data_IF_601858183752
#
_entry.id   IF_601858183752
#
_cell.length_a   1.000
_cell.length_b   1.000
_cell.length_c   1.000
_cell.angle_alpha   90.00
_cell.angle_beta   90.00
_cell.angle_gamma   90.00
#
_symmetry.space_group_name_H-M   'P 1'
#
loop_
_entity.id
_entity.type
_entity.pdbx_description
1 polymer ?
#
# COMPACT_ATOMS: atom_id res chain seq x y z
N UNK A 1 -20.31 -71.16 45.32
CA UNK A 1 -19.71 -70.67 45.21
C UNK A 1 -19.90 -70.30 43.58
N UNK A 2 -20.69 -70.61 42.56
CA UNK A 2 -21.00 -70.34 41.94
C UNK A 2 -22.28 -68.54 41.63
N UNK A 3 -23.23 -68.58 42.65
CA UNK A 3 -23.90 -67.35 43.14
C UNK A 3 -22.88 -66.28 43.06
N UNK A 4 -21.83 -66.43 43.90
CA UNK A 4 -20.90 -65.39 44.76
C UNK A 4 -20.36 -64.95 43.23
N UNK A 5 -19.87 -65.71 42.98
CA UNK A 5 -19.22 -65.29 41.39
C UNK A 5 -20.19 -64.48 40.56
N UNK A 6 -21.30 -64.93 40.26
CA UNK A 6 -22.47 -63.67 39.32
C UNK A 6 -22.59 -62.63 40.32
N UNK A 7 -22.84 -62.53 41.48
CA UNK A 7 -23.08 -61.11 42.40
C UNK A 7 -22.04 -60.11 42.03
N UNK A 8 -20.35 -60.93 42.26
CA UNK A 8 -19.31 -59.85 42.39
C UNK A 8 -19.10 -59.32 40.50
N UNK A 9 -19.22 -60.49 39.57
CA UNK A 9 -19.73 -59.83 38.29
C UNK A 9 -20.62 -58.96 38.17
N UNK A 10 -21.27 -58.58 38.08
CA UNK A 10 -22.82 -58.32 38.35
C UNK A 10 -22.12 -56.92 39.00
N UNK A 11 -21.75 -56.82 40.16
CA UNK A 11 -21.29 -55.18 40.94
C UNK A 11 -19.91 -54.07 40.32
N UNK A 12 -19.27 -55.59 39.79
CA UNK A 12 -17.90 -55.01 38.78
C UNK A 12 -18.31 -54.10 37.58
N UNK A 13 -19.35 -54.61 37.04
CA UNK A 13 -19.74 -54.07 35.83
C UNK A 13 -20.94 -52.74 35.73
N UNK A 14 -21.41 -52.57 37.01
CA UNK A 14 -22.10 -52.17 37.61
C UNK A 14 -21.13 -50.44 37.86
N UNK A 15 -20.23 -50.72 38.48
CA UNK A 15 -19.17 -49.58 39.33
C UNK A 15 -18.32 -49.22 37.96
N UNK A 16 -18.05 -50.01 36.85
CA UNK A 16 -17.57 -50.11 35.72
C UNK A 16 -18.37 -48.98 34.82
N UNK A 17 -19.54 -49.67 34.54
CA UNK A 17 -20.96 -48.03 34.08
C UNK A 17 -20.40 -47.05 34.64
N UNK A 18 -21.08 -47.02 35.85
CA UNK A 18 -20.78 -45.57 36.69
C UNK A 18 -19.38 -44.72 36.53
N UNK A 19 -18.35 -45.29 36.79
CA UNK A 19 -17.15 -44.85 36.19
C UNK A 19 -16.92 -44.12 34.90
N UNK A 20 -17.44 -45.08 33.70
CA UNK A 20 -17.34 -44.44 32.47
C UNK A 20 -18.34 -43.14 32.31
N UNK A 21 -19.20 -43.27 32.85
CA UNK A 21 -20.65 -41.89 33.15
C UNK A 21 -19.48 -40.72 33.69
N UNK A 22 -18.66 -41.11 34.98
CA UNK A 22 -18.38 -39.93 35.48
C UNK A 22 -17.08 -39.05 34.63
N UNK A 23 -16.14 -40.40 33.97
CA UNK A 23 -15.40 -39.69 32.94
C UNK A 23 -15.32 -39.00 31.63
N UNK A 24 -17.22 -39.21 31.10
CA UNK A 24 -17.84 -38.84 29.86
C UNK A 24 -18.22 -37.44 30.29
N UNK A 25 -18.57 -37.27 31.81
CA UNK A 25 -19.21 -35.82 32.58
C UNK A 25 -17.70 -34.91 32.51
N UNK A 26 -16.88 -35.65 32.96
CA UNK A 26 -16.05 -34.87 33.51
C UNK A 26 -15.06 -34.12 32.00
N UNK A 27 -15.28 -34.95 31.19
CA UNK A 27 -14.32 -34.87 29.71
C UNK A 27 -15.03 -33.92 28.78
N UNK A 28 -16.86 -33.84 29.18
CA UNK A 28 -17.62 -33.00 28.71
C UNK A 28 -17.32 -31.81 29.06
N UNK A 29 -17.08 -31.29 30.37
CA UNK A 29 -17.08 -30.08 31.39
C UNK A 29 -16.93 -28.92 30.55
N UNK A 30 -17.51 -27.51 30.24
CA UNK A 30 -16.60 -26.77 29.60
C UNK A 30 -16.13 -25.95 29.86
N UNK A 31 -16.06 -25.49 31.73
CA UNK A 31 -15.42 -24.67 32.32
C UNK A 31 -14.73 -25.66 33.44
N UNK A 32 -14.02 -25.05 34.49
CA UNK A 32 -13.14 -25.18 35.37
C UNK A 32 -13.55 -25.67 36.66
N UNK A 33 -15.01 -24.61 36.87
CA UNK A 33 -15.53 -25.15 38.14
C UNK A 33 -16.90 -25.80 37.34
N UNK A 34 -17.31 -25.68 36.45
CA UNK A 34 -17.87 -27.37 36.19
C UNK A 34 -17.47 -28.64 36.58
N UNK A 35 -16.37 -28.76 35.87
CA UNK A 35 -15.28 -30.04 36.43
C UNK A 35 -15.32 -29.93 37.59
N UNK A 36 -15.13 -29.09 38.80
CA UNK A 36 -14.74 -29.11 40.05
C UNK A 36 -15.66 -29.83 40.82
N UNK A 37 -17.08 -29.13 40.15
CA UNK A 37 -18.36 -29.31 40.68
C UNK A 37 -18.63 -31.16 40.16
N UNK A 38 -18.60 -31.79 39.28
CA UNK A 38 -18.49 -32.71 38.88
C UNK A 38 -17.64 -33.70 39.77
N UNK A 39 -16.06 -33.05 39.86
CA UNK A 39 -15.34 -33.70 41.23
C UNK A 39 -15.83 -34.02 42.36
N UNK A 40 -16.76 -33.51 42.61
CA UNK A 40 -16.74 -32.74 43.97
C UNK A 40 -17.83 -33.60 44.54
N UNK A 41 -19.26 -33.10 43.61
CA UNK A 41 -20.61 -33.92 44.02
C UNK A 41 -20.56 -35.37 42.70
N UNK A 42 -20.33 -35.58 42.26
CA UNK A 42 -20.64 -36.65 41.39
C UNK A 42 -19.88 -37.89 41.61
N UNK A 43 -18.48 -37.62 42.27
CA UNK A 43 -18.05 -38.96 42.93
C UNK A 43 -18.81 -39.99 43.88
N UNK A 44 -19.73 -39.26 44.51
CA UNK A 44 -20.53 -39.72 45.29
C UNK A 44 -21.32 -41.20 45.20
N UNK A 45 -20.94 -41.65 43.39
CA UNK A 45 -21.77 -42.36 43.13
C UNK A 45 -21.12 -43.63 42.76
N UNK A 46 -19.83 -43.46 43.00
CA UNK A 46 -18.73 -43.95 43.28
C UNK A 46 -18.42 -45.11 44.68
N UNK A 47 -18.10 -43.67 45.47
CA UNK A 47 -17.58 -43.97 46.85
C UNK A 47 -18.77 -42.74 47.65
N UNK A 48 -19.61 -43.37 48.77
CA UNK A 48 -20.14 -42.88 49.11
C UNK A 48 -19.76 -41.94 50.29
N UNK A 49 -19.42 -40.35 50.47
CA UNK A 49 -18.77 -40.05 51.34
C UNK A 49 -19.81 -38.65 52.43
N UNK A 50 -19.54 -38.01 53.13
CA UNK A 50 -20.29 -36.75 53.52
C UNK A 50 -20.16 -35.95 53.35
N UNK A 51 -18.16 -35.53 53.18
CA UNK A 51 -18.38 -34.12 52.24
C UNK A 51 -16.51 -34.87 51.58
N UNK A 52 -16.29 -34.17 50.34
CA UNK A 52 -15.51 -34.47 49.23
C UNK A 52 -15.15 -33.08 49.44
N UNK A 53 -13.58 -32.58 49.37
CA UNK A 53 -12.83 -31.62 49.39
C UNK A 53 -11.46 -31.32 48.09
N UNK A 54 -11.37 -30.38 47.49
CA UNK A 54 -10.74 -31.00 46.34
C UNK A 54 -9.29 -29.55 45.87
N UNK A 55 -8.41 -29.79 45.93
CA UNK A 55 -7.10 -29.15 46.43
C UNK A 55 -6.15 -29.04 45.19
N UNK A 56 -5.63 -27.55 45.15
CA UNK A 56 -4.26 -27.67 44.39
C UNK A 56 -3.04 -27.68 44.97
N UNK A 57 -1.88 -28.40 44.63
CA UNK A 57 -0.84 -29.05 45.38
C UNK A 57 0.59 -28.46 44.19
N UNK A 58 -0.29 -27.21 43.28
CA UNK A 58 0.95 -26.86 42.24
C UNK A 58 1.93 -25.42 43.39
N UNK A 59 1.37 -25.29 44.18
CA UNK A 59 1.85 -23.82 45.13
C UNK A 59 2.55 -24.89 46.18
N UNK A 60 3.66 -23.72 46.90
CA UNK A 60 4.27 -24.57 48.28
C UNK A 60 3.10 -25.16 49.26
N UNK A 61 1.72 -23.97 49.97
CA UNK A 61 0.94 -24.49 50.56
C UNK A 61 -0.47 -24.51 49.41
N UNK A 62 -0.64 -25.92 49.81
CA UNK A 62 -2.07 -26.42 49.41
C UNK A 62 -3.38 -25.90 49.19
N UNK A 63 -4.06 -25.37 48.33
CA UNK A 63 -5.14 -24.60 48.35
C UNK A 63 -6.17 -25.08 48.13
N UNK A 64 -7.33 -25.10 48.47
CA UNK A 64 -8.79 -25.49 48.64
C UNK A 64 -9.53 -25.11 47.62
N UNK A 65 -9.60 -25.89 46.72
CA UNK A 65 -10.42 -25.09 45.55
C UNK A 65 -11.74 -25.34 45.38
N UNK A 66 -12.60 -26.08 46.23
CA UNK A 66 -14.17 -26.56 46.50
C UNK A 66 -14.40 -27.90 47.34
N UNK A 67 -15.25 -27.22 48.03
CA UNK A 67 -16.00 -28.31 49.03
C UNK A 67 -17.16 -28.77 47.89
N UNK A 68 -17.71 -30.18 48.71
CA UNK A 68 -19.04 -30.71 48.04
C UNK A 68 -20.39 -30.00 48.99
N UNK A 69 -21.01 -29.46 47.80
CA UNK A 69 -22.40 -29.05 48.42
C UNK A 69 -22.13 -27.70 48.88
N UNK A 70 -21.29 -26.96 48.44
CA UNK A 70 -21.26 -25.49 48.93
C UNK A 70 -20.77 -24.75 47.36
N UNK A 71 -21.40 -23.42 47.35
CA UNK A 71 -21.28 -23.05 45.69
C UNK A 71 -19.96 -21.81 45.79
N UNK A 72 -19.39 -21.37 47.13
CA UNK A 72 -18.06 -20.67 46.94
C UNK A 72 -17.53 -21.43 48.88
N UNK A 73 -16.01 -21.31 48.50
CA UNK A 73 -14.75 -21.71 49.46
C UNK A 73 -14.58 -20.35 50.33
N UNK A 74 -15.05 -20.04 51.50
CA UNK A 74 -14.44 -19.29 52.33
C UNK A 74 -13.21 -19.41 52.75
N UNK A 75 -12.22 -19.41 51.90
CA UNK A 75 -10.26 -20.02 52.47
C UNK A 75 -10.28 -19.37 53.85
N UNK A 76 -10.91 -18.51 54.49
CA UNK A 76 -10.34 -17.81 55.94
C UNK A 76 -11.36 -18.30 56.74
N UNK A 77 -12.37 -19.44 56.79
CA UNK A 77 -12.93 -20.31 57.42
C UNK A 77 -11.79 -20.81 58.29
N UNK A 78 -12.11 -21.10 59.82
CA UNK A 78 -11.53 -21.95 60.69
C UNK A 78 -11.64 -23.13 59.99
N UNK A 79 -12.98 -24.06 60.08
CA UNK A 79 -12.69 -25.03 59.07
C UNK A 79 -11.26 -25.18 58.05
N UNK A 80 -11.60 -23.94 56.83
CA UNK A 80 -10.60 -24.23 55.98
C UNK A 80 -9.00 -24.24 56.65
N UNK A 81 -8.77 -23.41 57.35
CA UNK A 81 -7.70 -23.28 58.07
C UNK A 81 -6.96 -24.87 58.69
N UNK A 82 -7.56 -25.75 59.36
CA UNK A 82 -7.79 -26.66 59.80
C UNK A 82 -7.34 -27.53 58.95
N UNK A 83 -8.70 -27.93 57.77
CA UNK A 83 -8.50 -28.92 56.44
C UNK A 83 -6.87 -28.31 56.08
N UNK A 84 -6.32 -27.14 56.02
CA UNK A 84 -5.22 -26.15 55.17
C UNK A 84 -4.07 -27.68 55.83
N UNK A 85 -4.28 -27.17 56.99
CA UNK A 85 -2.88 -27.76 58.23
C UNK A 85 -3.19 -29.66 57.97
N UNK A 86 -4.26 -29.86 57.90
CA UNK A 86 -4.47 -31.07 57.66
C UNK A 86 -3.86 -32.20 55.91
N UNK A 87 -3.93 -31.66 55.28
CA UNK A 87 -3.21 -31.71 53.71
C UNK A 87 -1.80 -31.03 53.47
N UNK A 88 -1.75 -30.27 54.57
CA UNK A 88 0.17 -30.04 54.76
C UNK A 88 1.02 -31.20 55.37
N UNK A 89 0.41 -31.33 56.57
CA UNK A 89 0.95 -32.84 57.18
C UNK A 89 0.49 -34.09 56.85
N UNK A 90 0.00 -34.31 55.47
CA UNK A 90 -0.07 -35.53 55.32
C UNK A 90 1.43 -36.02 54.23
N UNK A 91 2.08 -37.53 54.65
CA UNK A 91 3.45 -37.47 54.83
C UNK A 91 3.48 -38.14 53.29
N UNK A 92 2.56 -38.38 52.64
CA UNK A 92 2.65 -39.27 51.04
C UNK A 92 1.94 -38.30 50.37
N UNK A 93 1.89 -37.00 49.82
CA UNK A 93 0.70 -36.80 48.98
C UNK A 93 0.81 -37.57 47.94
N UNK A 94 1.77 -38.52 47.32
CA UNK A 94 1.34 -38.59 45.92
C UNK A 94 0.90 -39.92 45.64
N UNK A 95 0.66 -40.52 46.53
CA UNK A 95 -0.56 -41.99 47.31
C UNK A 95 -1.65 -41.97 47.36
N UNK A 96 -2.75 -42.72 46.91
CA UNK A 96 -3.55 -42.82 47.49
C UNK A 96 -3.71 -43.74 48.62
N UNK A 97 -4.36 -43.14 49.86
CA UNK A 97 -4.23 -43.75 51.02
C UNK A 97 -5.34 -43.28 52.14
N UNK A 98 -5.91 -44.18 53.02
CA UNK A 98 -6.80 -43.59 54.12
C UNK A 98 -6.12 -43.48 55.19
N UNK A 99 -6.71 -42.03 55.72
CA UNK A 99 -6.26 -40.91 56.34
C UNK A 99 -7.20 -41.26 57.96
N UNK A 100 -6.74 -41.82 59.36
CA UNK A 100 -7.42 -41.59 60.11
C UNK A 100 -6.45 -41.25 61.32
N UNK A 101 -7.19 -40.71 62.65
CA UNK A 101 -6.49 -40.23 63.78
C UNK A 101 -5.14 -40.57 63.86
N UNK A 102 -5.31 -41.88 63.75
CA UNK A 102 -3.42 -42.41 64.32
C UNK A 102 -2.85 -42.07 62.96
N UNK A 103 -2.97 -41.91 61.90
CA UNK A 103 -2.39 -41.50 60.70
C UNK A 103 -1.56 -39.93 60.72
N UNK A 104 -1.91 -39.10 62.21
CA UNK A 104 -0.98 -38.04 61.95
C UNK A 104 -0.89 -37.73 63.73
N UNK A 105 0.50 -38.10 64.32
CA UNK A 105 0.60 -38.09 65.82
C UNK A 105 0.56 -36.31 66.57
N UNK A 106 0.96 -35.78 65.69
CA UNK A 106 1.29 -34.42 66.17
C UNK A 106 0.69 -33.45 65.42
N UNK A 107 -0.12 -32.34 65.48
CA UNK A 107 -0.36 -30.97 64.82
C UNK A 107 -1.33 -30.72 63.92
N UNK A 108 -2.45 -31.62 63.65
CA UNK A 108 -3.69 -31.58 63.31
C UNK A 108 -4.56 -32.06 64.46
N UNK A 109 -5.44 -31.08 64.45
CA UNK A 109 -6.69 -31.05 65.20
C UNK A 109 -8.22 -32.21 64.47
N UNK A 110 -8.05 -33.28 64.70
CA UNK A 110 -8.61 -34.19 64.07
C UNK A 110 -10.47 -33.92 63.95
N UNK A 111 -10.72 -33.42 65.66
CA UNK A 111 -12.00 -33.25 66.11
C UNK A 111 -12.70 -32.07 65.36
N UNK A 112 -11.68 -31.06 65.30
CA UNK A 112 -12.12 -29.62 64.52
C UNK A 112 -13.00 -29.92 62.94
N UNK A 113 -12.06 -30.54 62.48
CA UNK A 113 -12.55 -31.84 61.29
C UNK A 113 -13.78 -32.06 60.96
N UNK A 114 -13.96 -33.27 61.73
CA UNK A 114 -14.50 -34.28 61.38
C UNK A 114 -15.40 -34.40 63.06
N UNK A 115 -16.50 -33.93 62.41
CA UNK A 115 -17.57 -33.89 64.02
C UNK A 115 -17.93 -35.09 64.71
N UNK A 116 -17.18 -36.63 63.75
CA UNK A 116 -17.49 -37.95 64.89
C UNK A 116 -16.18 -38.16 65.02
N UNK A 117 -16.56 -39.55 66.30
CA UNK A 117 -15.50 -39.83 66.49
C UNK A 117 -15.02 -40.86 66.04
N UNK A 118 -15.95 -42.00 64.51
CA UNK A 118 -15.28 -42.76 64.20
C UNK A 118 -15.28 -42.38 62.62
N UNK A 119 -14.49 -41.15 62.17
CA UNK A 119 -14.54 -40.63 61.05
C UNK A 119 -13.33 -40.93 59.89
N UNK A 120 -13.14 -41.09 58.88
CA UNK A 120 -11.53 -41.71 58.00
C UNK A 120 -11.72 -40.47 57.14
N UNK A 121 -10.47 -40.09 56.64
CA UNK A 121 -10.40 -39.12 55.16
C UNK A 121 -9.98 -40.28 53.87
N UNK A 122 -10.35 -40.39 53.00
CA UNK A 122 -9.46 -40.93 51.80
C UNK A 122 -8.79 -39.81 51.40
N UNK A 123 -7.80 -39.79 51.08
CA UNK A 123 -6.66 -39.81 50.18
C UNK A 123 -6.47 -39.71 48.63
N UNK A 124 -7.04 -39.09 47.39
CA UNK A 124 -6.74 -39.35 46.31
C UNK A 124 -5.37 -38.21 45.53
N UNK A 125 -4.21 -38.62 45.06
CA UNK A 125 -3.57 -37.92 44.33
C UNK A 125 -4.38 -37.48 42.81
N UNK A 126 -4.39 -36.61 42.63
CA UNK A 126 -4.88 -36.05 41.01
C UNK A 126 -2.96 -36.11 40.33
N UNK A 127 -2.84 -36.50 39.33
CA UNK A 127 -1.94 -35.91 38.89
C UNK A 127 -1.89 -36.00 37.49
N UNK A 128 -1.77 -34.39 37.25
CA UNK A 128 -1.98 -33.31 35.62
C UNK A 128 -0.41 -33.23 35.31
N UNK A 129 -0.06 -33.99 34.04
CA UNK A 129 1.11 -33.75 33.17
C UNK A 129 2.09 -34.58 33.76
N UNK A 130 2.20 -35.58 34.23
CA UNK A 130 2.85 -36.81 35.07
C UNK A 130 3.49 -36.23 36.58
N UNK A 131 2.71 -34.96 37.19
CA UNK A 131 3.09 -34.79 38.26
C UNK A 131 2.15 -34.30 39.25
N UNK A 132 1.74 -34.82 40.67
CA UNK A 132 1.05 -34.60 41.54
C UNK A 132 0.33 -33.40 42.09
N UNK A 133 -0.56 -32.84 40.71
CA UNK A 133 -0.62 -31.18 40.75
C UNK A 133 -2.29 -30.53 41.62
N UNK A 134 -2.94 -31.66 42.14
CA UNK A 134 -4.08 -31.55 42.48
C UNK A 134 -4.45 -32.83 43.51
N UNK A 135 -5.64 -32.64 44.06
CA UNK A 135 -5.74 -33.65 45.14
C UNK A 135 -7.29 -34.35 45.31
N UNK A 136 -7.37 -34.93 46.04
CA UNK A 136 -9.43 -35.62 46.22
C UNK A 136 -9.26 -35.82 47.79
N UNK A 137 -9.74 -35.06 48.52
CA UNK A 137 -10.12 -35.64 50.23
C UNK A 137 -11.62 -36.15 50.08
N UNK A 138 -11.64 -37.27 50.21
CA UNK A 138 -13.40 -38.03 50.55
C UNK A 138 -13.29 -38.01 52.14
N UNK A 139 -14.60 -37.53 53.19
CA UNK A 139 -14.63 -37.85 53.91
C UNK A 139 -15.86 -38.32 54.66
N UNK A 140 -15.84 -39.79 55.42
CA UNK A 140 -16.52 -40.27 55.73
C UNK A 140 -16.80 -40.45 57.27
N UNK A 141 -18.28 -39.70 57.52
CA UNK A 141 -17.98 -39.95 59.61
C UNK A 141 -19.57 -40.72 60.06
N UNK A 142 -19.07 -41.55 60.94
CA UNK A 142 -19.82 -42.27 61.84
C UNK A 142 -20.03 -43.32 61.42
N UNK A 143 -18.70 -43.96 60.90
CA UNK A 143 -18.86 -45.18 60.61
C UNK A 143 -18.74 -46.72 61.37
N UNK A 144 -19.35 -47.73 60.69
CA UNK A 144 -19.44 -49.16 61.34
C UNK A 144 -18.54 -49.67 60.31
N UNK A 145 -18.08 -51.04 61.49
CA UNK A 145 -16.56 -51.54 60.33
C UNK A 145 -17.11 -52.26 59.22
N UNK A 146 -18.13 -52.19 59.18
CA UNK A 146 -19.45 -52.79 57.58
C UNK A 146 -19.12 -52.09 56.48
N UNK A 147 -18.53 -50.37 57.11
CA UNK A 147 -19.34 -49.86 56.16
C UNK A 147 -18.18 -48.89 55.02
N UNK A 148 -16.51 -49.38 55.83
CA UNK A 148 -15.02 -49.22 55.54
C UNK A 148 -14.98 -49.76 53.98
N UNK A 149 -14.75 -48.66 52.96
CA UNK A 149 -14.96 -49.14 51.80
C UNK A 149 -13.93 -50.20 51.38
N UNK A 150 -14.22 -51.23 50.68
CA UNK A 150 -13.06 -52.83 50.38
C UNK A 150 -12.06 -51.52 49.63
N UNK A 151 -10.81 -52.56 49.63
CA UNK A 151 -9.88 -51.57 48.88
C UNK A 151 -9.67 -52.11 47.61
N UNK A 152 -10.46 -52.90 47.28
CA UNK A 152 -11.14 -53.21 45.31
C UNK A 152 -11.55 -52.18 45.03
N UNK A 153 -12.62 -51.08 45.91
CA UNK A 153 -13.36 -49.79 45.51
C UNK A 153 -12.50 -48.44 45.33
N UNK A 154 -11.30 -48.65 46.21
CA UNK A 154 -10.42 -47.57 46.18
C UNK A 154 -9.35 -47.95 45.24
N UNK A 155 -8.98 -48.78 44.96
CA UNK A 155 -8.07 -49.29 43.58
C UNK A 155 -8.54 -48.83 42.36
N UNK A 156 -9.94 -49.12 42.19
CA UNK A 156 -10.98 -48.92 40.80
C UNK A 156 -10.53 -47.25 40.52
N UNK A 157 -11.24 -47.17 41.60
CA UNK A 157 -11.04 -45.59 41.86
C UNK A 157 -9.74 -44.62 41.32
N UNK A 158 -8.48 -45.17 42.10
CA UNK A 158 -7.16 -44.27 42.43
C UNK A 158 -6.99 -44.78 40.54
N UNK A 159 -7.19 -45.85 40.22
CA UNK A 159 -6.76 -46.81 39.16
C UNK A 159 -7.47 -45.98 37.60
N UNK A 160 -8.69 -45.80 37.85
CA UNK A 160 -9.35 -44.95 36.06
C UNK A 160 -10.23 -43.58 36.34
N UNK A 161 -10.71 -43.13 37.89
CA UNK A 161 -11.29 -42.64 37.91
C UNK A 161 -10.55 -40.94 38.02
N UNK A 162 -9.29 -41.45 39.50
CA UNK A 162 -8.55 -40.23 39.67
C UNK A 162 -7.73 -39.74 38.32
N UNK A 163 -7.19 -40.83 37.60
CA UNK A 163 -6.35 -40.23 36.47
C UNK A 163 -7.31 -39.45 35.25
N UNK A 164 -8.43 -39.92 34.77
CA UNK A 164 -9.25 -39.16 33.92
C UNK A 164 -9.61 -37.85 34.74
N UNK A 165 -9.93 -37.70 35.99
CA UNK A 165 -10.32 -36.57 36.65
C UNK A 165 -8.64 -35.29 36.34
N UNK A 166 -7.46 -36.17 36.02
CA UNK A 166 -6.58 -35.48 36.01
C UNK A 166 -6.12 -35.07 34.68
N UNK A 167 -6.52 -35.81 33.75
CA UNK A 167 -6.67 -35.70 32.38
C UNK A 167 -7.63 -34.57 32.17
N UNK A 168 -8.96 -34.58 32.44
CA UNK A 168 -9.90 -33.24 32.11
C UNK A 168 -9.25 -31.92 32.91
N UNK A 169 -8.66 -31.70 33.86
CA UNK A 169 -8.02 -30.73 34.43
C UNK A 169 -6.86 -30.28 33.61
N UNK A 170 -6.15 -31.02 32.75
CA UNK A 170 -4.87 -30.78 31.95
C UNK A 170 -5.97 -29.73 30.69
N UNK A 171 -6.73 -29.82 30.46
CA UNK A 171 -8.00 -29.02 29.42
C UNK A 171 -7.72 -28.03 29.31
N UNK A 172 -7.43 -27.64 31.21
CA UNK A 172 -8.17 -26.05 31.45
C UNK A 172 -6.62 -25.29 31.99
N UNK A 173 -5.30 -26.06 31.73
CA UNK A 173 -3.73 -25.45 32.29
C UNK A 173 -3.40 -25.29 30.98
N UNK A 174 -3.83 -23.96 29.81
CA UNK A 174 -4.00 -23.95 28.63
C UNK A 174 -2.22 -22.52 28.99
N UNK A 175 -1.96 -22.31 30.25
CA UNK A 175 -1.30 -21.15 30.28
C UNK A 175 0.03 -21.58 30.46
N UNK A 176 0.10 -22.78 30.04
CA UNK A 176 2.16 -23.36 29.88
C UNK A 176 2.51 -23.29 28.55
N UNK A 177 1.30 -23.65 28.23
CA UNK A 177 1.08 -24.10 26.63
C UNK A 177 1.92 -22.80 25.58
N UNK A 178 1.75 -21.58 26.14
CA UNK A 178 1.54 -20.22 25.42
C UNK A 178 2.91 -19.60 25.89
N UNK A 179 3.32 -19.84 27.14
CA UNK A 179 4.42 -19.99 27.68
C UNK A 179 5.76 -20.56 27.21
N UNK A 180 5.77 -21.96 26.47
CA UNK A 180 6.69 -22.28 25.79
C UNK A 180 7.27 -21.86 24.52
N UNK A 181 5.87 -21.51 23.83
CA UNK A 181 5.64 -20.90 22.31
C UNK A 181 6.88 -19.42 22.45
N UNK A 182 6.82 -18.40 23.28
CA UNK A 182 7.35 -17.31 23.81
C UNK A 182 8.85 -17.63 25.08
N UNK A 183 9.42 -18.64 24.47
CA UNK A 183 10.80 -19.23 25.17
C UNK A 183 11.61 -19.03 24.29
N UNK A 184 11.50 -18.98 22.72
CA UNK A 184 12.50 -18.79 22.37
C UNK A 184 13.25 -17.46 22.02
N UNK A 185 13.86 -17.54 22.89
CA UNK A 185 14.75 -15.59 22.99
C UNK A 185 15.14 -15.59 21.87
N UNK A 186 16.25 -16.49 21.32
CA UNK A 186 16.42 -16.35 19.31
C UNK A 186 15.58 -16.00 18.62
N UNK A 187 14.55 -16.96 18.20
CA UNK A 187 13.60 -16.51 17.61
C UNK A 187 13.14 -15.32 16.91
N UNK A 188 12.91 -14.39 18.42
CA UNK A 188 12.16 -12.80 18.19
C UNK A 188 13.34 -12.19 17.70
N UNK A 189 14.83 -12.18 17.84
CA UNK A 189 16.06 -11.36 17.12
C UNK A 189 16.34 -11.68 15.44
N UNK A 190 15.52 -12.88 15.31
CA UNK A 190 15.25 -13.58 13.75
C UNK A 190 14.29 -12.38 12.90
N UNK A 191 13.63 -12.13 13.91
CA UNK A 191 11.91 -11.51 12.81
C UNK A 191 12.65 -10.06 12.44
N UNK A 192 13.15 -9.33 13.43
CA UNK A 192 14.03 -7.94 13.28
C UNK A 192 14.63 -8.11 11.92
N UNK A 193 15.73 -9.30 12.37
CA UNK A 193 16.79 -9.39 11.06
C UNK A 193 15.98 -10.01 9.84
N UNK A 194 15.76 -10.86 10.03
CA UNK A 194 14.75 -10.92 8.72
C UNK A 194 14.36 -10.01 8.01
N UNK A 195 13.56 -8.76 8.95
CA UNK A 195 12.60 -7.46 8.24
C UNK A 195 13.84 -6.68 7.42
N UNK A 196 15.19 -6.72 8.59
CA UNK A 196 15.61 -5.74 7.73
C UNK A 196 16.98 -6.23 6.71
N UNK A 197 16.51 -7.15 6.61
CA UNK A 197 17.59 -8.37 5.33
C UNK A 197 16.42 -8.36 3.99
N UNK A 198 15.34 -8.33 4.38
CA UNK A 198 14.66 -7.62 3.16
C UNK A 198 13.93 -6.49 3.09
N UNK A 199 14.84 -5.23 3.70
CA UNK A 199 14.43 -3.72 3.48
C UNK A 199 16.14 -3.75 2.60
N UNK A 200 16.90 -4.46 2.76
CA UNK A 200 18.27 -4.26 2.00
C UNK A 200 17.68 -5.06 0.54
N UNK A 201 16.89 -5.49 0.41
CA UNK A 201 16.22 -6.17 -1.33
C UNK A 201 16.17 -4.94 -2.34
N UNK A 202 17.25 -4.58 -3.38
CA UNK A 202 17.05 -3.48 -4.55
C UNK A 202 15.48 -4.00 -5.31
N UNK A 203 14.85 -2.88 -5.26
CA UNK A 203 13.92 -3.29 -6.47
C UNK A 203 14.01 -1.88 -7.21
N UNK A 204 13.32 -2.02 -8.60
CA UNK A 204 13.44 -1.12 -9.67
C UNK A 204 12.75 0.12 -9.07
N UNK A 205 12.93 1.53 -9.15
CA UNK A 205 12.31 2.45 -9.07
C UNK A 205 11.81 2.76 -10.29
N UNK A 206 10.02 3.34 -10.14
CA UNK A 206 9.35 3.36 -11.25
C UNK A 206 8.79 4.77 -10.95
N UNK A 207 8.67 6.02 -11.93
CA UNK A 207 7.59 7.03 -11.62
C UNK A 207 6.29 6.70 -12.55
N UNK A 208 5.30 7.15 -12.39
CA UNK A 208 3.98 7.42 -13.04
C UNK A 208 4.05 8.97 -13.51
N UNK A 209 4.32 9.41 -14.46
CA UNK A 209 3.87 10.61 -14.94
C UNK A 209 2.77 11.18 -15.56
N UNK A 210 2.12 11.99 -16.10
CA UNK A 210 1.49 12.35 -17.05
C UNK A 210 2.57 12.70 -18.40
N UNK A 211 1.80 12.77 -19.35
CA UNK A 211 2.71 12.38 -21.12
C UNK A 211 1.71 13.18 -21.82
N UNK A 212 2.24 13.93 -23.13
CA UNK A 212 0.96 14.21 -24.21
C UNK A 212 2.02 13.66 -25.46
N UNK A 213 1.39 13.41 -26.23
CA UNK A 213 1.41 13.06 -27.70
C UNK A 213 1.75 14.29 -28.32
N UNK A 214 3.45 15.05 -28.87
CA UNK A 214 3.71 16.21 -29.61
C UNK A 214 4.44 15.89 -31.12
N UNK A 215 4.24 16.34 -31.94
CA UNK A 215 5.49 16.72 -32.74
C UNK A 215 6.53 16.30 -32.72
N UNK A 216 7.14 15.54 -33.65
CA UNK A 216 8.60 15.23 -33.06
C UNK A 216 9.48 16.28 -33.36
N UNK A 217 8.92 17.23 -34.81
CA UNK A 217 9.50 18.40 -35.72
C UNK A 217 8.70 19.66 -36.15
N UNK A 218 8.52 19.91 -35.40
CA UNK A 218 6.89 21.17 -35.37
C UNK A 218 7.85 22.40 -36.08
N UNK A 219 7.32 22.83 -37.63
CA UNK A 219 7.77 23.11 -38.35
C UNK A 219 7.02 25.04 -37.46
N UNK A 220 7.66 26.09 -36.66
CA UNK A 220 6.81 26.92 -36.67
C UNK A 220 6.73 27.94 -37.48
N UNK A 221 5.64 28.58 -38.06
CA UNK A 221 4.97 29.72 -38.61
C UNK A 221 4.80 30.88 -38.22
N UNK A 222 6.15 31.78 -38.73
CA UNK A 222 5.89 33.16 -38.00
C UNK A 222 5.42 34.40 -39.22
N UNK A 223 4.72 35.29 -38.16
CA UNK A 223 4.76 36.45 -39.46
C UNK A 223 6.17 37.04 -40.08
N UNK A 224 5.59 36.74 -41.43
CA UNK A 224 7.30 37.68 -41.88
C UNK A 224 7.10 39.33 -42.03
N UNK A 225 6.01 40.08 -42.18
CA UNK A 225 6.01 40.95 -42.07
C UNK A 225 4.96 41.48 -41.25
N UNK A 226 5.12 42.86 -40.90
CA UNK A 226 4.21 43.78 -39.59
C UNK A 226 3.04 44.11 -40.04
N UNK A 227 1.84 43.46 -39.40
CA UNK A 227 0.76 44.09 -40.67
C UNK A 227 -0.14 43.65 -39.92
N UNK A 228 -1.41 43.18 -40.42
CA UNK A 228 -2.90 42.81 -39.66
C UNK A 228 -3.04 41.51 -40.71
N UNK A 229 -3.46 40.71 -39.84
CA UNK A 229 -3.91 39.12 -40.72
C UNK A 229 -5.11 39.67 -40.88
N UNK A 230 -5.85 39.55 -41.94
CA UNK A 230 -7.15 39.14 -42.71
C UNK A 230 -7.75 38.70 -42.18
N UNK A 231 -7.38 37.36 -42.53
CA UNK A 231 -7.80 35.75 -41.89
C UNK A 231 -6.40 34.43 -41.82
N UNK A 232 -6.99 33.48 -41.27
CA UNK A 232 -6.69 32.40 -41.57
C UNK A 232 -7.58 31.54 -42.38
N UNK A 233 -6.47 30.93 -43.53
CA UNK A 233 -7.29 30.30 -44.72
C UNK A 233 -7.63 29.09 -44.39
N UNK A 234 -6.72 28.02 -43.57
CA UNK A 234 -6.58 27.02 -43.20
C UNK A 234 -7.35 26.52 -42.19
N UNK A 235 -7.74 25.20 -41.58
CA UNK A 235 -8.37 24.89 -40.35
C UNK A 235 -7.07 24.03 -39.07
N UNK A 236 -7.47 24.32 -38.23
CA UNK A 236 -6.90 23.12 -36.74
C UNK A 236 -7.03 21.81 -37.62
N UNK A 237 -5.68 20.89 -37.55
CA UNK A 237 -6.09 20.17 -37.69
C UNK A 237 -6.28 19.01 -39.08
N UNK A 238 -6.31 20.55 -40.14
CA UNK A 238 -5.92 20.10 -41.44
C UNK A 238 -5.15 19.69 -41.97
N UNK A 239 -4.40 18.74 -43.07
CA UNK A 239 -3.73 18.57 -43.72
C UNK A 239 -3.14 19.57 -44.78
N UNK A 240 -2.18 20.26 -44.90
CA UNK A 240 -1.94 21.30 -45.69
C UNK A 240 -0.44 20.63 -46.95
N UNK A 241 -0.62 21.10 -48.21
CA UNK A 241 0.43 20.64 -49.40
C UNK A 241 1.43 21.81 -49.11
N UNK A 242 2.92 21.82 -49.12
CA UNK A 242 3.88 22.72 -49.79
C UNK A 242 3.29 23.79 -50.85
N UNK A 243 3.26 24.89 -51.04
CA UNK A 243 3.11 25.84 -51.13
C UNK A 243 1.33 26.06 -51.01
N UNK A 244 0.56 25.19 -50.59
CA UNK A 244 -0.73 25.92 -49.67
C UNK A 244 -1.09 27.08 -49.27
N UNK A 245 -1.75 28.46 -49.05
CA UNK A 245 -1.90 29.15 -48.74
C UNK A 245 -2.12 29.21 -46.92
N UNK A 246 -1.94 29.65 -45.99
CA UNK A 246 -2.27 29.62 -45.08
C UNK A 246 -2.44 30.83 -43.87
N UNK A 247 -2.33 32.01 -44.40
CA UNK A 247 -3.27 33.26 -43.97
C UNK A 247 -3.02 34.20 -44.89
N UNK A 248 -3.91 34.94 -44.96
CA UNK A 248 -3.36 36.92 -45.16
C UNK A 248 -3.44 37.45 -45.22
N UNK A 249 -2.51 38.76 -45.48
CA UNK A 249 -2.18 40.11 -44.36
C UNK A 249 -3.77 41.04 -45.18
N UNK A 250 -3.92 42.27 -44.18
CA UNK A 250 -4.82 43.28 -45.45
C UNK A 250 -4.10 43.74 -46.36
N UNK A 251 -4.24 43.45 -47.42
CA UNK A 251 -3.71 44.08 -48.50
C UNK A 251 -3.98 45.39 -48.54
N UNK A 252 -4.87 46.15 -48.42
CA UNK A 252 -5.13 47.55 -48.61
C UNK A 252 -4.03 48.25 -48.57
N UNK A 253 -3.82 48.26 -47.76
CA UNK A 253 -1.71 49.32 -47.14
C UNK A 253 -0.91 48.95 -47.90
N UNK A 254 -0.31 48.04 -48.25
CA UNK A 254 0.32 47.28 -49.04
C UNK A 254 0.83 47.40 -50.56
N UNK A 255 -0.64 47.04 -51.03
CA UNK A 255 -0.81 47.15 -52.21
C UNK A 255 -0.72 48.92 -52.66
N UNK A 256 -1.17 49.56 -51.80
CA UNK A 256 -1.42 50.98 -52.17
C UNK A 256 0.55 51.27 -52.30
N UNK A 257 0.98 51.23 -51.41
CA UNK A 257 2.52 51.80 -51.44
C UNK A 257 2.75 51.14 -52.63
N UNK A 258 2.84 49.81 -52.94
CA UNK A 258 2.93 49.26 -54.15
C UNK A 258 2.57 50.24 -55.48
N UNK A 259 1.90 50.80 -55.79
CA UNK A 259 1.29 51.61 -56.44
C UNK A 259 2.04 52.76 -56.50
N UNK A 260 2.36 53.13 -55.25
CA UNK A 260 2.78 54.66 -54.97
C UNK A 260 4.66 54.03 -55.49
N UNK A 261 5.00 52.94 -55.27
CA UNK A 261 6.20 53.10 -55.56
C UNK A 261 6.57 53.00 -57.00
N UNK A 262 5.61 52.26 -57.95
CA UNK A 262 5.60 52.63 -59.17
C UNK A 262 5.07 53.59 -59.90
N UNK A 263 4.59 54.34 -59.80
CA UNK A 263 4.09 55.90 -59.90
C UNK A 263 5.96 56.79 -59.80
N UNK A 264 6.43 56.28 -58.49
CA UNK A 264 7.70 57.55 -58.27
C UNK A 264 8.64 56.69 -59.47
N UNK A 265 8.69 55.61 -59.56
CA UNK A 265 9.77 54.95 -60.58
C UNK A 265 9.61 55.85 -62.26
N UNK A 266 8.04 55.64 -62.52
CA UNK A 266 7.58 56.55 -63.40
C UNK A 266 8.20 57.74 -63.54
N UNK A 267 7.93 58.87 -62.64
CA UNK A 267 8.35 60.01 -62.64
C UNK A 267 9.55 60.28 -63.00
N UNK A 268 10.65 59.72 -61.70
CA UNK A 268 11.65 59.97 -62.11
C UNK A 268 12.81 59.34 -63.57
N UNK A 269 11.94 58.28 -63.88
CA UNK A 269 12.42 58.24 -65.40
C UNK A 269 11.91 59.19 -66.32
N UNK A 270 11.10 59.71 -66.39
CA UNK A 270 10.13 61.14 -67.28
C UNK A 270 11.28 62.20 -67.01
N UNK A 271 11.56 61.97 -66.10
CA UNK A 271 12.68 62.96 -65.43
C UNK A 271 13.96 63.08 -66.29
N UNK A 272 14.19 61.74 -66.40
CA UNK A 272 15.70 61.90 -66.98
C UNK A 272 15.70 61.86 -68.47
N UNK A 273 14.45 61.51 -68.68
CA UNK A 273 14.09 61.58 -70.24
C UNK A 273 14.21 63.00 -70.94
N UNK A 274 12.99 64.08 -70.11
CA UNK A 274 12.74 64.70 -70.31
C UNK A 274 14.42 65.60 -69.79
N UNK A 275 15.44 65.63 -69.29
CA UNK A 275 16.57 66.32 -69.30
C UNK A 275 17.30 65.77 -70.57
N UNK A 276 17.78 64.68 -71.03
CA UNK A 276 18.19 63.75 -71.98
C UNK A 276 18.21 64.54 -73.04
N UNK A 277 16.89 65.24 -73.26
CA UNK A 277 16.06 65.81 -74.54
C UNK A 277 16.56 67.29 -74.49
N UNK A 278 17.07 68.08 -73.30
CA UNK A 278 17.38 69.16 -73.15
C UNK A 278 18.62 69.37 -73.52
N UNK A 279 19.47 68.27 -73.15
CA UNK A 279 20.76 68.13 -72.83
C UNK A 279 21.79 68.01 -73.96
N UNK A 280 20.89 68.18 -75.68
CA UNK A 280 21.81 67.74 -76.46
C UNK A 280 22.76 68.81 -76.82
N UNK A 281 22.92 69.98 -76.23
CA UNK A 281 23.32 71.17 -76.53
C UNK A 281 25.24 70.90 -76.25
N UNK A 282 25.33 70.03 -75.29
CA UNK A 282 26.79 69.76 -74.90
C UNK A 282 27.22 71.06 -73.91
N UNK A 283 26.44 71.11 -72.89
CA UNK A 283 26.61 71.85 -71.54
C UNK A 283 27.38 71.05 -70.46
N UNK A 284 28.43 70.94 -69.63
CA UNK A 284 28.61 70.24 -68.89
C UNK A 284 27.90 70.12 -67.56
N UNK A 285 27.02 71.16 -67.57
CA UNK A 285 26.00 71.36 -66.06
C UNK A 285 24.84 69.76 -66.62
N UNK A 286 24.29 70.11 -67.83
CA UNK A 286 23.54 68.97 -67.90
C UNK A 286 24.10 67.24 -67.59
N UNK A 287 25.19 67.29 -67.52
CA UNK A 287 26.12 66.07 -67.28
C UNK A 287 26.23 65.36 -65.73
N UNK A 288 25.98 66.61 -64.98
CA UNK A 288 26.26 66.01 -63.25
C UNK A 288 24.87 65.84 -62.89
N UNK A 289 23.46 66.73 -63.44
CA UNK A 289 22.02 66.96 -63.16
C UNK A 289 21.70 65.48 -63.67
N UNK A 290 22.48 64.79 -64.82
CA UNK A 290 21.52 63.25 -65.25
C UNK A 290 22.42 62.25 -64.40
N UNK A 291 23.49 62.43 -63.95
CA UNK A 291 24.34 61.48 -62.35
C UNK A 291 23.36 61.58 -61.71
N UNK A 292 22.84 63.03 -61.14
CA UNK A 292 22.09 63.00 -59.82
C UNK A 292 20.51 62.09 -60.30
N UNK A 293 19.79 62.61 -61.39
CA UNK A 293 18.67 61.77 -61.63
C UNK A 293 18.61 60.48 -62.07
N UNK A 294 20.06 59.88 -62.54
CA UNK A 294 19.97 58.72 -62.34
C UNK A 294 19.98 57.47 -60.42
N UNK A 295 20.51 58.19 -60.43
CA UNK A 295 20.98 58.02 -58.30
C UNK A 295 19.47 58.29 -58.04
N UNK A 296 19.16 59.04 -58.06
CA UNK A 296 17.30 59.48 -57.97
C UNK A 296 16.44 58.01 -58.33
N UNK A 297 16.96 57.54 -59.64
CA UNK A 297 16.25 56.66 -60.47
C UNK A 297 16.36 55.16 -59.35
N UNK A 298 17.78 55.18 -59.70
CA UNK A 298 18.36 53.96 -58.68
C UNK A 298 18.19 53.59 -57.14
N UNK A 299 17.38 54.76 -56.81
CA UNK A 299 17.16 54.75 -55.10
C UNK A 299 15.46 54.32 -55.39
N UNK A 300 14.24 54.72 -56.38
CA UNK A 300 13.17 54.64 -56.53
C UNK A 300 12.79 53.34 -56.53
N UNK A 301 13.99 52.50 -57.71
CA UNK A 301 13.95 51.36 -57.64
C UNK A 301 14.13 50.12 -56.63
N UNK A 302 14.80 50.59 -55.87
CA UNK A 302 15.43 49.83 -54.65
C UNK A 302 13.65 49.99 -54.18
N UNK A 303 13.00 51.27 -53.42
CA UNK A 303 11.76 51.20 -53.12
C UNK A 303 10.75 50.47 -53.36
N UNK A 304 10.43 50.34 -54.88
CA UNK A 304 9.88 49.77 -55.75
C UNK A 304 9.85 48.01 -55.47
N UNK A 305 11.60 47.68 -55.11
CA UNK A 305 11.64 45.99 -55.32
C UNK A 305 11.20 45.74 -53.97
N UNK A 306 11.54 46.62 -52.77
CA UNK A 306 10.73 46.73 -51.36
C UNK A 306 9.46 46.48 -51.62
N UNK A 307 8.63 47.11 -51.80
CA UNK A 307 7.84 47.24 -52.39
C UNK A 307 6.91 46.12 -53.02
N UNK A 308 7.77 45.33 -54.09
CA UNK A 308 7.03 44.41 -54.36
C UNK A 308 7.35 43.07 -53.73
N UNK A 309 8.26 42.74 -52.83
CA UNK A 309 8.76 42.03 -51.75
C UNK A 309 7.88 41.84 -50.62
N UNK A 310 7.40 43.13 -49.94
CA UNK A 310 6.29 42.90 -48.66
C UNK A 310 5.47 42.60 -49.82
N UNK A 311 4.61 42.97 -51.16
CA UNK A 311 3.24 42.79 -51.42
C UNK A 311 3.55 40.96 -51.66
N UNK A 312 4.64 40.26 -51.96
CA UNK A 312 5.05 39.02 -52.49
C UNK A 312 4.79 38.37 -50.91
N UNK A 313 4.67 39.08 -50.24
CA UNK A 313 4.69 37.98 -48.32
C UNK A 313 3.05 38.45 -47.94
N UNK A 314 2.27 39.00 -48.90
CA UNK A 314 1.12 39.09 -48.34
C UNK A 314 -0.17 37.93 -48.25
N UNK A 315 0.42 37.19 -49.02
CA UNK A 315 -0.31 35.46 -49.25
C UNK A 315 0.98 34.80 -48.74
N UNK A 316 0.76 34.24 -47.03
CA UNK A 316 1.58 33.56 -46.59
C UNK A 316 1.63 31.97 -47.18
N UNK A 317 2.91 31.30 -47.81
CA UNK A 317 2.77 29.78 -48.78
C UNK A 317 3.40 29.04 -47.19
N UNK A 318 2.83 27.88 -46.95
CA UNK A 318 3.45 26.77 -46.02
C UNK A 318 4.76 26.41 -46.92
N UNK A 319 5.68 26.41 -46.26
CA UNK A 319 7.12 26.09 -46.54
C UNK A 319 7.04 23.81 -46.40
N UNK A 320 6.31 23.48 -46.16
CA UNK A 320 6.22 22.41 -46.11
C UNK A 320 4.92 21.55 -45.73
N UNK A 321 4.49 20.14 -46.10
CA UNK A 321 3.82 19.49 -45.72
C UNK A 321 3.34 18.85 -44.27
N UNK A 322 2.24 19.14 -44.28
CA UNK A 322 1.60 18.95 -42.43
C UNK A 322 0.48 19.14 -41.96
N UNK A 323 0.08 18.16 -40.88
CA UNK A 323 -0.85 18.99 -40.23
C UNK A 323 -0.72 20.33 -39.35
N UNK A 324 -1.93 21.21 -39.38
CA UNK A 324 -1.72 22.56 -38.95
C UNK A 324 -2.22 22.14 -37.26
N UNK A 325 -1.55 22.91 -36.33
CA UNK A 325 -1.83 23.13 -35.40
C UNK A 325 -1.98 24.05 -34.64
N UNK A 326 -3.12 24.81 -34.64
CA UNK A 326 -3.42 26.24 -34.11
C UNK A 326 -4.98 26.23 -33.32
N UNK A 327 -4.90 26.79 -32.35
CA UNK A 327 -5.60 26.72 -30.90
C UNK A 327 -7.53 27.55 -31.73
N UNK A 328 -7.50 28.42 -31.98
CA UNK A 328 -8.44 29.44 -32.54
C UNK A 328 -8.37 30.06 -34.37
N UNK A 329 -8.32 30.41 -35.09
CA UNK A 329 -8.36 30.23 -36.36
C UNK A 329 -9.22 32.17 -36.17
N UNK A 330 -10.11 31.93 -35.64
CA UNK A 330 -10.87 33.18 -35.22
C UNK A 330 -10.56 34.29 -35.12
N UNK A 331 -9.88 34.45 -33.88
CA UNK A 331 -9.30 35.11 -33.26
C UNK A 331 -7.73 36.05 -33.85
N UNK A 332 -7.65 35.62 -34.95
CA UNK A 332 -6.63 36.07 -35.59
C UNK A 332 -6.74 36.56 -36.33
N UNK A 333 -8.35 36.71 -37.04
CA UNK A 333 -9.14 37.75 -37.70
C UNK A 333 -8.82 39.30 -37.69
N UNK A 334 -8.03 40.23 -38.03
CA UNK A 334 -8.28 41.49 -37.80
C UNK A 334 -7.05 41.75 -36.83
N UNK A 335 -6.61 40.89 -36.14
CA UNK A 335 -5.90 40.84 -35.25
C UNK A 335 -3.65 42.10 -35.76
N UNK A 336 -3.54 42.86 -35.13
CA UNK A 336 -2.14 43.36 -35.70
C UNK A 336 -1.16 42.72 -35.57
N UNK A 337 0.10 41.85 -36.00
CA UNK A 337 1.10 41.42 -35.50
C UNK A 337 2.60 41.71 -36.10
N UNK A 338 3.41 41.56 -35.70
CA UNK A 338 5.10 41.85 -35.75
C UNK A 338 5.83 40.94 -36.14
N UNK A 339 6.35 40.95 -37.03
CA UNK A 339 7.71 40.34 -37.87
C UNK A 339 8.44 39.44 -36.67
N UNK A 340 8.33 38.29 -36.99
CA UNK A 340 8.61 37.22 -35.52
C UNK A 340 7.14 36.25 -34.85
N UNK A 341 6.46 36.95 -35.02
CA UNK A 341 5.21 36.68 -33.98
C UNK A 341 4.77 35.28 -34.43
N UNK A 342 4.51 34.42 -33.49
CA UNK A 342 3.98 32.65 -33.53
C UNK A 342 2.75 32.76 -34.33
N UNK A 343 2.45 32.27 -35.66
CA UNK A 343 0.99 32.79 -35.81
C UNK A 343 0.42 31.07 -35.94
N UNK A 344 0.93 30.10 -36.50
CA UNK A 344 0.78 28.70 -36.49
C UNK A 344 1.59 27.89 -36.51
N UNK A 345 1.27 26.31 -36.41
CA UNK A 345 2.34 25.39 -36.38
C UNK A 345 1.98 24.17 -37.65
N UNK A 346 3.00 24.05 -38.31
CA UNK A 346 2.73 22.68 -39.24
C UNK A 346 3.67 21.64 -39.00
N UNK A 347 3.01 20.61 -38.92
CA UNK A 347 4.10 19.01 -38.59
C UNK A 347 3.62 17.78 -38.95
N UNK A 348 4.43 17.10 -39.19
CA UNK A 348 4.42 16.10 -39.72
C UNK A 348 3.49 15.00 -39.01
N UNK A 349 2.00 14.28 -38.88
CA UNK A 349 1.58 13.51 -38.12
C UNK A 349 2.56 12.16 -38.01
N UNK A 350 3.24 11.98 -39.07
CA UNK A 350 3.76 10.75 -39.06
C UNK A 350 4.73 9.85 -37.97
N UNK A 351 5.36 11.67 -37.65
CA UNK A 351 6.63 11.59 -36.71
C UNK A 351 6.07 12.41 -35.78
N UNK A 352 5.96 11.91 -34.31
CA UNK A 352 5.27 12.30 -32.97
C UNK A 352 6.56 12.07 -31.95
N UNK A 353 6.59 12.45 -31.12
CA UNK A 353 7.84 12.86 -29.71
C UNK A 353 6.09 12.25 -28.70
N UNK A 354 6.97 12.27 -27.50
CA UNK A 354 6.35 12.38 -26.16
C UNK A 354 6.76 12.95 -25.12
N UNK A 355 5.83 14.09 -24.65
CA UNK A 355 5.97 14.75 -24.27
C UNK A 355 5.57 14.38 -22.29
N UNK A 356 6.67 14.39 -21.61
CA UNK A 356 6.12 14.15 -20.26
C UNK A 356 6.66 14.81 -19.08
N UNK A 357 5.90 15.48 -18.18
CA UNK A 357 5.87 15.85 -16.98
C UNK A 357 6.27 15.20 -15.77
N UNK A 358 7.54 15.13 -15.35
CA UNK A 358 7.94 14.64 -14.20
C UNK A 358 7.66 15.13 -12.92
N UNK A 359 6.89 15.02 -12.15
CA UNK A 359 6.73 15.75 -10.86
C UNK A 359 8.05 16.01 -9.68
N UNK A 360 8.43 17.33 -9.80
CA UNK A 360 9.23 17.32 -8.66
C UNK A 360 9.47 16.70 -7.82
N UNK A 361 8.52 16.59 -7.21
CA UNK A 361 8.56 16.01 -5.94
C UNK A 361 8.78 13.80 -6.14
N UNK A 362 8.66 13.67 -7.08
CA UNK A 362 8.70 12.46 -7.76
C UNK A 362 10.75 12.47 -8.93
N UNK A 363 11.05 13.52 -8.68
CA UNK A 363 12.60 13.57 -9.46
C UNK A 363 13.58 12.78 -8.58
N UNK A 364 14.06 11.67 -9.59
CA UNK A 364 14.94 10.71 -9.73
C UNK A 364 15.72 11.20 -10.50
N UNK A 365 17.31 10.11 -10.31
CA UNK A 365 18.02 9.95 -11.26
C UNK A 365 17.73 8.93 -12.34
N UNK A 366 17.18 9.56 -13.32
CA UNK A 366 17.11 8.79 -14.74
C UNK A 366 17.85 8.85 -16.00
N UNK A 367 17.84 7.42 -16.26
CA UNK A 367 19.06 7.54 -17.62
C UNK A 367 18.68 8.00 -18.90
N UNK A 368 19.37 9.08 -19.16
CA UNK A 368 18.75 8.87 -20.94
C UNK A 368 18.91 7.63 -21.78
N UNK A 369 18.61 7.21 -22.47
CA UNK A 369 18.07 5.96 -23.16
C UNK A 369 17.43 5.21 -22.48
N UNK A 370 16.92 5.43 -21.31
CA UNK A 370 15.85 4.29 -20.32
C UNK A 370 14.30 3.92 -21.22
N UNK A 371 14.05 2.62 -21.04
CA UNK A 371 12.82 1.97 -21.64
C UNK A 371 11.44 3.42 -20.59
N UNK A 372 10.50 3.63 -21.27
CA UNK A 372 9.64 4.10 -20.78
C UNK A 372 8.23 3.50 -21.93
N UNK A 373 7.09 3.24 -20.43
CA UNK A 373 6.47 2.59 -20.78
C UNK A 373 5.09 3.59 -20.96
N UNK A 374 4.20 3.98 -22.02
CA UNK A 374 3.47 4.66 -22.37
C UNK A 374 1.99 3.83 -22.30
N UNK A 375 1.03 4.42 -21.09
CA UNK A 375 -0.61 3.99 -21.44
C UNK A 375 -1.27 5.68 -22.03
N UNK A 376 -2.12 5.58 -23.09
CA UNK A 376 -2.91 6.45 -23.23
C UNK A 376 -3.87 6.37 -22.57
N UNK A 377 -4.60 7.59 -22.58
CA UNK A 377 -6.05 7.84 -21.64
C UNK A 377 -6.98 6.97 -22.76
N UNK A 378 -7.06 7.34 -24.06
CA UNK A 378 -7.88 6.75 -25.06
C UNK A 378 -8.09 5.35 -25.01
N UNK A 379 -7.00 4.37 -24.41
CA UNK A 379 -6.81 3.02 -24.60
C UNK A 379 -5.75 3.14 -23.62
N UNK A 380 -6.16 2.46 -22.30
CA UNK A 380 -5.64 2.09 -20.76
C UNK A 380 -5.02 0.25 -20.97
N UNK A 381 -5.73 -0.31 -21.81
CA UNK A 381 -4.95 -1.94 -21.64
C UNK A 381 -4.13 -2.04 -22.73
N UNK A 382 -4.13 -1.04 -24.10
CA UNK A 382 -2.46 -1.20 -24.57
C UNK A 382 -1.47 -0.05 -24.23
N UNK A 383 -0.25 -0.72 -23.59
CA UNK A 383 1.06 -0.24 -23.68
C UNK A 383 1.82 0.29 -25.30
N UNK A 384 2.78 1.21 -24.98
CA UNK A 384 3.66 1.51 -25.98
C UNK A 384 4.86 1.93 -25.31
N UNK A 385 5.82 1.63 -25.92
CA UNK A 385 7.09 1.55 -26.07
C UNK A 385 8.39 2.54 -26.15
N UNK A 386 8.60 3.70 -25.55
CA UNK A 386 9.29 4.56 -26.09
C UNK A 386 10.71 4.48 -25.23
N UNK A 387 11.47 5.53 -25.69
CA UNK A 387 13.02 5.54 -24.95
C UNK A 387 12.88 6.66 -24.59
N UNK A 388 13.60 7.32 -22.93
CA UNK A 388 14.13 8.76 -22.88
C UNK A 388 15.34 9.49 -23.56
N UNK A 389 14.43 10.40 -24.39
CA UNK A 389 16.07 11.13 -25.24
C UNK A 389 16.49 12.23 -24.78
N UNK A 390 15.39 12.68 -23.98
CA UNK A 390 15.51 14.23 -22.95
C UNK A 390 14.99 14.62 -21.55
N UNK A 391 15.66 15.62 -20.81
CA UNK A 391 15.08 15.93 -19.47
C UNK A 391 15.75 17.24 -19.40
N UNK A 392 14.62 17.94 -19.34
CA UNK A 392 15.07 19.32 -19.03
C UNK A 392 15.40 19.87 -17.52
N UNK A 393 16.59 20.83 -17.60
CA UNK A 393 17.01 21.35 -15.92
C UNK A 393 16.55 22.38 -15.39
N UNK A 394 15.21 22.43 -16.00
CA UNK A 394 14.55 23.65 -15.75
C UNK A 394 13.36 22.93 -15.09
N UNK A 395 12.23 23.37 -13.92
CA UNK A 395 10.93 23.49 -13.50
C UNK A 395 10.17 24.00 -14.19
N UNK A 396 9.40 23.50 -15.17
CA UNK A 396 8.00 24.21 -15.69
C UNK A 396 6.33 23.97 -14.75
N UNK A 397 5.39 24.86 -14.85
CA UNK A 397 4.20 24.09 -14.66
C UNK A 397 3.51 23.66 -15.79
N UNK A 398 3.25 22.29 -14.86
CA UNK A 398 2.24 21.18 -15.78
C UNK A 398 0.77 21.77 -16.14
N UNK A 399 0.10 21.64 -17.33
CA UNK A 399 -1.34 21.80 -17.56
C UNK A 399 -1.90 22.25 -16.16
N UNK A 400 -1.65 21.06 -15.45
CA UNK A 400 -2.62 20.57 -14.09
C UNK A 400 -1.83 21.56 -13.27
N UNK A 401 -1.03 23.03 -13.17
CA UNK A 401 -0.44 23.81 -12.05
C UNK A 401 0.84 23.12 -11.25
N UNK A 402 1.60 21.55 -11.84
CA UNK A 402 2.38 21.20 -10.72
C UNK A 402 3.27 21.59 -10.82
N UNK A 403 4.35 21.52 -10.02
CA UNK A 403 5.24 22.16 -10.88
C UNK A 403 6.66 20.80 -10.95
N UNK A 404 7.56 20.69 -12.48
CA UNK A 404 7.27 19.39 -12.84
C UNK A 404 8.71 19.99 -14.02
N UNK A 405 9.66 18.53 -14.28
CA UNK A 405 10.80 19.05 -15.05
C UNK A 405 10.04 18.42 -16.40
N UNK A 406 10.79 18.93 -17.81
CA UNK A 406 9.97 18.50 -19.03
C UNK A 406 10.72 17.48 -19.45
N UNK A 407 10.46 16.12 -19.63
CA UNK A 407 10.90 15.51 -20.90
C UNK A 407 10.63 14.67 -22.04
N UNK A 408 11.68 14.30 -22.48
CA UNK A 408 10.80 13.79 -24.18
C UNK A 408 11.64 12.49 -24.14
N UNK A 409 10.50 12.21 -25.12
CA UNK A 409 10.78 10.24 -25.43
C UNK A 409 10.55 10.69 -27.10
N UNK A 410 11.45 8.93 -27.06
CA UNK A 410 10.68 8.70 -28.65
C UNK A 410 10.20 7.44 -28.77
N UNK A 411 9.16 7.22 -30.02
CA UNK A 411 9.06 5.78 -29.88
C UNK A 411 10.29 4.84 -30.51
N UNK A 412 9.96 3.13 -29.82
CA UNK A 412 10.55 2.37 -30.60
C UNK A 412 10.19 1.96 -31.55
N UNK A 413 8.97 1.99 -31.43
CA UNK A 413 7.99 1.14 -32.39
C UNK A 413 6.81 2.15 -32.75
N UNK A 414 7.11 3.28 -33.45
CA UNK A 414 5.65 4.16 -34.09
C UNK A 414 4.72 3.27 -34.25
N UNK A 415 3.31 4.11 -33.73
CA UNK A 415 2.11 3.18 -34.06
C UNK A 415 1.39 4.04 -35.34
N UNK A 416 1.09 3.21 -35.78
CA UNK A 416 0.46 3.51 -37.49
C UNK A 416 -0.67 5.08 -37.06
N UNK A 417 -0.97 4.90 -36.44
CA UNK A 417 -2.59 5.79 -36.33
C UNK A 417 -2.77 6.52 -34.93
N UNK A 418 -1.75 7.10 -34.54
CA UNK A 418 -1.83 8.27 -33.23
C UNK A 418 -2.26 9.50 -33.71
N UNK A 419 -2.92 10.43 -32.77
CA UNK A 419 -3.68 11.52 -32.80
C UNK A 419 -2.64 12.25 -32.38
N UNK A 420 -2.38 13.67 -32.69
CA UNK A 420 -1.63 14.57 -31.82
C UNK A 420 -2.57 15.07 -30.58
N UNK A 421 -2.14 15.38 -29.67
CA UNK A 421 -2.43 16.07 -28.39
C UNK A 421 -3.38 14.98 -27.32
N UNK A 422 -3.32 13.55 -27.56
CA UNK A 422 -3.60 12.79 -26.95
C UNK A 422 -3.19 12.48 -25.51
N UNK A 423 -3.49 12.39 -24.45
CA UNK A 423 -2.94 12.61 -23.06
C UNK A 423 -3.17 10.69 -22.51
N UNK A 424 -1.84 11.10 -21.83
CA UNK A 424 -1.76 9.60 -20.95
C UNK A 424 -1.04 9.78 -19.63
N UNK A 425 -0.34 8.74 -19.10
CA UNK A 425 0.29 8.03 -18.39
C UNK A 425 1.78 7.57 -18.83
N UNK A 426 2.91 7.97 -18.64
CA UNK A 426 4.10 7.36 -18.50
C UNK A 426 4.67 7.00 -17.65
N UNK A 427 5.57 5.82 -17.71
CA UNK A 427 5.75 4.85 -16.64
C UNK A 427 7.48 4.77 -16.75
N UNK A 428 8.48 5.63 -16.10
CA UNK A 428 9.35 5.65 -16.15
C UNK A 428 10.41 5.06 -15.39
N UNK A 429 11.06 4.05 -15.87
CA UNK A 429 12.56 3.59 -14.92
C UNK A 429 13.59 3.95 -14.54
N UNK A 430 13.72 4.26 -13.39
CA UNK A 430 15.26 4.39 -12.66
C UNK A 430 15.96 3.55 -11.86
N UNK A 431 17.06 3.93 -11.61
CA UNK A 431 18.23 2.87 -10.94
C UNK A 431 17.26 1.86 -9.86
N UNK A 432 17.79 0.51 -9.52
CA UNK A 432 17.55 -0.31 -8.64
C UNK A 432 17.90 0.67 -7.30
N UNK A 433 16.85 0.13 -6.28
CA UNK A 433 17.32 1.30 -4.76
C UNK A 433 16.83 0.25 -4.20
N UNK A 434 17.25 0.39 -2.76
CA UNK A 434 16.74 -0.35 -1.80
C UNK A 434 15.48 -0.25 -1.09
N UNK A 435 14.74 -1.27 -0.79
CA UNK A 435 13.39 -0.98 -0.62
C UNK A 435 13.10 -0.46 0.82
N UNK A 436 13.82 -0.20 1.49
CA UNK A 436 13.77 0.96 2.52
C UNK A 436 13.96 2.53 1.55
N UNK A 437 14.79 2.92 1.39
CA UNK A 437 15.02 3.69 0.56
C UNK A 437 13.35 4.05 -0.20
N UNK A 438 12.83 3.08 -0.90
CA UNK A 438 11.64 3.17 -1.83
C UNK A 438 10.66 3.57 -0.89
N UNK A 439 10.36 2.90 0.33
CA UNK A 439 9.70 2.97 1.24
C UNK A 439 9.87 4.18 1.96
N UNK A 440 10.96 4.81 2.11
CA UNK A 440 10.98 6.20 3.01
C UNK A 440 10.88 7.42 2.44
N UNK A 441 11.32 7.18 0.96
CA UNK A 441 11.47 8.64 0.68
C UNK A 441 10.59 9.69 0.37
N UNK A 442 9.16 8.87 -0.58
CA UNK A 442 7.74 9.87 -0.14
C UNK A 442 7.02 10.13 1.39
N UNK A 443 7.10 9.92 2.44
CA UNK A 443 7.59 10.54 3.66
C UNK A 443 8.19 11.28 4.03
N UNK A 444 9.45 10.84 3.90
CA UNK A 444 10.49 11.62 4.25
C UNK A 444 10.08 13.21 3.95
N UNK A 445 10.14 13.73 2.62
CA UNK A 445 9.83 14.55 1.82
C UNK A 445 8.84 15.22 2.08
N UNK A 446 7.62 14.46 2.41
CA UNK A 446 6.25 15.16 3.39
C UNK A 446 6.86 15.91 5.14
N UNK A 447 7.86 15.01 5.51
CA UNK A 447 8.21 15.57 6.73
C UNK A 447 8.78 16.75 6.70
N UNK A 448 9.97 16.70 5.95
CA UNK A 448 10.49 18.02 5.54
C UNK A 448 9.68 19.06 5.44
N UNK A 449 8.79 19.01 4.60
CA UNK A 449 8.10 20.28 4.17
C UNK A 449 7.18 20.28 5.93
N UNK A 450 6.68 19.17 6.65
CA UNK A 450 5.93 19.93 7.89
C UNK A 450 7.29 20.64 8.68
N UNK A 451 8.28 20.54 8.80
CA UNK A 451 9.44 20.46 9.98
C UNK A 451 10.42 21.78 9.68
N UNK A 452 10.13 22.26 8.50
CA UNK A 452 10.53 23.91 7.33
C UNK A 452 12.13 23.49 8.28
N UNK A 453 12.84 22.64 7.38
CA UNK A 453 14.04 22.13 7.07
C UNK A 453 14.70 22.14 5.91
#
# INVERSE_FOLDING_TARGET
MATDKVDRSRFLIQQLSIINQLLLKAYGAETLQELQFIILNDTIHLIRYDRASLWSLEKKTPQLLGISGQTDVNLNSELSQHMTNLVENIQDKSRAQRLSKESFPNGVEWEAIFPSTNSIGIWFPIEANKKTSFALLLEKWDIKPEDIPANDVMDLCGTFVIPGYGQALEKFNVTRWFKRLLSFKNLLYLIPLLLMLLLLIRVPLRIVAPCEIVPADPYVITSPLEGIIEQILVKPGKNVKPGEILFSYDKRVPLKELEIAEKQVSIAQAEIDRTEGLGYGGDRKSFAELAVLNEKLEKEKVQLNYAKYQASLLDFKSPIGGIIILDNPDEWRGRPVKIGEKVLIVSDPSKTKIKIWIPENDNIPLNLNSNVTIFLSVDPIKSYEAKLNYIANEVSLSDKKIPSFLAEAEWVTSPEKIKLGLTGNAILYGERVSLLYFLLRKPWGTFRHFFEI
#
